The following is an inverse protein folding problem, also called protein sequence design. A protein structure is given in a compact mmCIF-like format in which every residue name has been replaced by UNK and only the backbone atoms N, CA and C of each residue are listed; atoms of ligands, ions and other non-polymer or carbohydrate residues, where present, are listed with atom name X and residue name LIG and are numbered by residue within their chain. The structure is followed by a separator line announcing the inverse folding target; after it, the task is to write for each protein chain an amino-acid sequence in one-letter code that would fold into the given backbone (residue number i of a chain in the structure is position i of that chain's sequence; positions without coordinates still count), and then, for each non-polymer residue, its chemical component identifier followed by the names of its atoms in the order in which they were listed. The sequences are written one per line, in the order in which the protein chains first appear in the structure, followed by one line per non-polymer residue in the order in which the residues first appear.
data_IF_029125048712
#
_entry.id   IF_029125048712
#
_cell.length_a   1.000
_cell.length_b   1.000
_cell.length_c   1.000
_cell.angle_alpha   90.00
_cell.angle_beta   90.00
_cell.angle_gamma   90.00
#
_symmetry.space_group_name_H-M   'P 1'
#
loop_
_entity.id
_entity.type
_entity.pdbx_description
1 polymer ?
#
# COMPACT_ATOMS: atom_id res chain seq x y z
N UNK A 1 -13.05 -5.03 11.77
CA UNK A 1 -12.21 -4.32 12.58
C UNK A 1 -11.80 -3.09 13.08
N UNK A 2 -12.13 -2.58 11.95
CA UNK A 2 -12.87 -1.34 12.52
C UNK A 2 -13.66 -0.28 12.61
N UNK A 3 -14.99 -1.56 12.91
CA UNK A 3 -16.26 -1.20 13.17
C UNK A 3 -16.93 -0.49 12.39
N UNK A 4 -17.34 0.75 12.74
CA UNK A 4 -18.10 1.99 11.94
C UNK A 4 -17.30 3.25 11.13
N UNK A 5 -15.88 2.59 11.12
CA UNK A 5 -15.09 3.88 11.03
C UNK A 5 -14.91 3.65 9.24
N UNK A 6 -15.30 4.53 8.49
CA UNK A 6 -14.88 4.18 7.06
C UNK A 6 -13.44 4.70 6.93
N UNK A 7 -12.65 3.34 6.35
CA UNK A 7 -11.31 3.87 5.80
C UNK A 7 -11.11 4.76 4.71
N UNK A 8 -9.93 5.44 5.41
CA UNK A 8 -9.07 6.18 4.36
C UNK A 8 -8.32 5.86 3.39
N UNK A 9 -7.18 4.81 4.17
CA UNK A 9 -6.48 4.69 3.71
C UNK A 9 -6.32 2.88 3.31
N UNK A 10 -5.57 2.64 2.22
CA UNK A 10 -5.76 0.97 2.33
C UNK A 10 -3.91 0.87 1.81
N UNK A 11 -3.15 -0.28 2.43
CA UNK A 11 -1.96 -1.03 1.90
C UNK A 11 -1.67 -2.71 1.66
N UNK A 12 -1.45 -3.29 1.06
CA UNK A 12 -0.44 -4.66 1.36
C UNK A 12 0.65 -5.14 0.97
N UNK A 13 0.87 -6.58 1.58
CA UNK A 13 2.47 -6.29 1.79
C UNK A 13 2.39 -8.51 1.51
N UNK A 14 3.57 -8.64 1.20
CA UNK A 14 3.55 -10.21 1.20
C UNK A 14 5.46 -10.94 1.87
N UNK A 15 5.46 -11.49 2.02
CA UNK A 15 6.43 -12.27 2.83
C UNK A 15 6.45 -13.51 2.43
N UNK A 16 7.24 -13.77 0.93
CA UNK A 16 7.55 -15.47 0.84
C UNK A 16 8.73 -15.49 1.80
N UNK A 17 8.06 -16.98 2.34
CA UNK A 17 9.08 -18.28 2.74
C UNK A 17 10.25 -17.72 2.06
N UNK A 18 11.56 -18.83 2.65
CA UNK A 18 13.05 -18.75 2.21
C UNK A 18 12.84 -19.55 0.93
N UNK A 19 11.92 -20.68 1.03
CA UNK A 19 12.01 -21.56 -0.20
C UNK A 19 11.38 -21.10 -1.67
N UNK A 20 10.60 -20.07 -1.71
CA UNK A 20 9.98 -19.38 -2.68
C UNK A 20 10.70 -18.21 -3.48
N UNK A 21 10.26 -17.59 -4.58
CA UNK A 21 10.60 -16.59 -5.10
C UNK A 21 10.12 -15.23 -5.33
N UNK A 22 10.41 -14.23 -5.27
CA UNK A 22 9.97 -12.92 -5.44
C UNK A 22 8.56 -12.54 -6.03
N UNK A 23 8.58 -13.12 -7.30
CA UNK A 23 7.38 -12.91 -7.92
C UNK A 23 6.31 -13.65 -7.62
N UNK A 24 6.71 -14.72 -6.62
CA UNK A 24 5.09 -15.35 -6.13
C UNK A 24 4.62 -13.89 -4.91
N UNK A 25 5.39 -13.45 -4.74
CA UNK A 25 4.99 -12.35 -3.84
C UNK A 25 4.20 -11.60 -4.40
N UNK A 26 4.32 -10.83 -5.97
CA UNK A 26 4.23 -10.06 -7.09
C UNK A 26 3.21 -11.00 -7.31
N UNK A 27 2.78 -11.72 -7.65
CA UNK A 27 1.04 -12.73 -8.02
C UNK A 27 0.24 -12.44 -7.25
N UNK A 28 0.96 -12.21 -5.51
CA UNK A 28 -0.27 -11.95 -4.46
C UNK A 28 -0.54 -10.66 -4.28
N UNK A 29 0.84 -10.12 -4.73
CA UNK A 29 -0.10 -8.21 -4.59
C UNK A 29 -0.56 -7.63 -5.35
N UNK A 30 -0.19 -8.04 -6.56
CA UNK A 30 -1.08 -8.02 -7.80
C UNK A 30 -2.41 -7.49 -8.68
N UNK A 31 -2.57 -8.36 -9.87
CA UNK A 31 -4.38 -8.00 -10.34
C UNK A 31 -5.38 -8.56 -9.58
N UNK A 32 -4.75 -10.07 -8.68
CA UNK A 32 -6.19 -11.00 -8.40
C UNK A 32 -5.97 -10.30 -6.79
N UNK A 33 -5.70 -9.66 -6.27
CA UNK A 33 -6.03 -9.40 -4.78
C UNK A 33 -6.32 -7.69 -5.01
N UNK A 34 -5.92 -7.34 -5.84
CA UNK A 34 -6.20 -5.62 -5.57
C UNK A 34 -7.72 -5.44 -6.32
N UNK A 35 -8.32 -5.96 -7.18
CA UNK A 35 -9.73 -6.18 -7.31
C UNK A 35 -11.10 -6.31 -6.36
N UNK A 36 -10.67 -7.73 -5.64
CA UNK A 36 -11.46 -7.85 -4.58
C UNK A 36 -11.45 -6.75 -3.27
N UNK A 37 -9.98 -6.09 -3.11
CA UNK A 37 -9.93 -5.15 -2.23
C UNK A 37 -10.86 -4.17 -2.39
N UNK A 38 -10.58 -3.68 -3.95
CA UNK A 38 -11.12 -2.21 -4.09
C UNK A 38 -12.59 -2.18 -4.11
N UNK A 39 -13.11 -3.52 -4.56
CA UNK A 39 -15.16 -3.87 -4.75
C UNK A 39 -15.29 -3.59 -3.39
N UNK A 40 -14.88 -4.38 -2.74
CA UNK A 40 -15.25 -4.24 -0.67
C UNK A 40 -14.96 -2.66 -0.35
N UNK A 41 -14.04 -2.09 -0.57
CA UNK A 41 -13.44 -0.76 -0.26
C UNK A 41 -14.74 0.49 -0.68
N UNK A 42 -15.41 0.25 -1.66
CA UNK A 42 -16.42 0.96 -2.33
C UNK A 42 -15.59 1.58 -3.63
N UNK A 43 -15.04 1.16 -3.95
CA UNK A 43 -14.28 1.56 -5.41
C UNK A 43 -13.31 2.61 -5.67
N UNK A 44 -12.92 2.72 -4.82
CA UNK A 44 -11.67 4.30 -5.22
C UNK A 44 -10.81 3.93 -6.18
N UNK A 45 -10.11 4.97 -6.42
CA UNK A 45 -9.62 4.98 -7.70
C UNK A 45 -8.34 5.18 -7.73
N UNK A 46 -7.63 4.90 -6.76
CA UNK A 46 -6.50 5.53 -6.40
C UNK A 46 -5.66 4.15 -6.25
N UNK A 47 -4.08 4.14 -6.33
CA UNK A 47 -3.26 2.91 -5.98
C UNK A 47 -3.16 2.28 -5.32
N UNK A 48 -3.83 1.22 -4.80
CA UNK A 48 -3.43 0.74 -3.50
C UNK A 48 -1.55 -0.03 -3.53
N UNK A 49 -1.00 0.56 -2.72
CA UNK A 49 0.37 0.50 -2.20
C UNK A 49 0.68 -0.62 -2.03
N UNK A 50 1.64 -1.02 -2.11
CA UNK A 50 2.15 -2.50 -1.52
C UNK A 50 3.58 -2.93 -1.89
N UNK A 51 3.95 -3.33 -0.90
CA UNK A 51 5.82 -4.39 -1.67
C UNK A 51 5.72 -5.88 -1.09
N UNK A 52 6.62 -6.96 -1.83
CA UNK A 52 7.12 -7.80 -1.59
C UNK A 52 8.41 -8.24 -1.30
N UNK A 53 8.71 -9.31 -0.52
CA UNK A 53 9.86 -9.90 0.02
C UNK A 53 10.12 -11.04 0.15
N UNK A 54 11.22 -11.74 -0.33
CA UNK A 54 11.23 -12.59 0.47
C UNK A 54 12.11 -13.13 1.89
N UNK A 55 11.42 -13.55 2.95
CA UNK A 55 12.28 -13.69 4.30
C UNK A 55 11.93 -15.04 5.22
N UNK A 56 12.44 -14.95 6.16
CA UNK A 56 12.34 -15.73 7.01
C UNK A 56 11.20 -15.94 7.99
N UNK A 57 10.46 -17.35 8.88
CA UNK A 57 9.81 -17.16 9.62
C UNK A 57 9.95 -16.17 10.74
N UNK A 58 9.56 -15.43 11.21
CA UNK A 58 9.43 -13.98 11.57
C UNK A 58 9.56 -12.80 11.11
N UNK A 59 9.53 -13.20 9.87
CA UNK A 59 10.28 -11.88 9.40
C UNK A 59 9.05 -10.90 9.15
N UNK A 60 9.94 -9.36 9.08
CA UNK A 60 9.23 -8.24 9.29
C UNK A 60 8.64 -7.19 7.81
N UNK A 61 7.49 -6.96 7.59
CA UNK A 61 7.14 -6.41 6.53
C UNK A 61 6.11 -4.71 6.62
N UNK A 62 7.10 -3.64 6.07
CA UNK A 62 6.17 -2.52 6.29
C UNK A 62 5.28 -2.33 5.20
N UNK A 63 3.41 -2.30 5.99
CA UNK A 63 2.76 -2.17 4.97
C UNK A 63 2.34 -0.13 4.83
N UNK A 64 2.69 -0.24 3.32
CA UNK A 64 2.64 1.26 2.97
C UNK A 64 0.80 1.73 2.43
N UNK A 65 0.78 2.72 3.59
CA UNK A 65 -0.45 3.50 3.00
C UNK A 65 -0.62 4.43 2.68
N UNK A 66 -1.53 4.16 1.10
CA UNK A 66 -2.24 5.02 0.41
C UNK A 66 -3.60 5.75 0.50
N UNK A 67 -4.13 7.17 0.09
CA UNK A 67 -5.62 7.09 0.47
C UNK A 67 -6.07 6.66 -0.61
N UNK A 68 -7.54 6.03 -0.52
CA UNK A 68 -8.43 5.05 -1.62
C UNK A 68 -9.08 6.01 -2.89
N UNK A 69 -9.63 6.75 -2.66
CA UNK A 69 -9.95 7.73 -3.56
C UNK A 69 -9.16 8.77 -4.39
N UNK A 70 -7.83 8.95 -3.66
CA UNK A 70 -7.05 10.20 -3.79
C UNK A 70 -5.41 9.71 -3.50
N UNK A 71 -4.95 9.76 -4.58
CA UNK A 71 -3.24 8.87 -4.45
C UNK A 71 -2.65 10.21 -3.74
N UNK A 72 -2.85 11.49 -3.79
CA UNK A 72 -2.37 12.66 -3.01
C UNK A 72 -3.22 13.18 -1.93
N UNK A 73 -4.07 12.34 -1.17
CA UNK A 73 -4.52 12.43 -0.08
C UNK A 73 -3.08 12.21 1.10
N UNK A 74 -1.73 13.71 1.02
CA UNK A 74 -0.93 12.91 1.80
C UNK A 74 -1.20 13.14 3.52
N UNK A 75 -2.52 13.26 3.86
CA UNK A 75 -2.97 12.56 5.56
C UNK A 75 -3.38 11.25 5.81
N UNK A 76 -3.53 10.42 4.44
CA UNK A 76 -3.82 9.39 4.18
C UNK A 76 -2.51 8.01 4.14
N UNK A 77 -1.31 9.19 4.21
CA UNK A 77 0.09 8.41 3.76
C UNK A 77 0.75 7.96 5.15
N UNK A 78 0.95 6.68 5.60
CA UNK A 78 1.39 6.50 6.89
C UNK A 78 1.72 4.97 6.43
N UNK A 79 2.47 4.24 7.22
CA UNK A 79 3.09 3.13 7.38
C UNK A 79 2.65 2.30 8.39
N UNK A 80 2.70 0.54 8.88
CA UNK A 80 2.22 0.26 9.58
C UNK A 80 3.35 -1.20 9.14
N UNK A 81 4.48 -1.29 10.66
CA UNK A 81 5.70 -2.73 10.60
C UNK A 81 4.55 -3.97 11.32
N UNK A 82 4.93 -5.26 10.11
CA UNK A 82 4.03 -6.58 10.74
C UNK A 82 4.84 -7.64 10.81
N UNK A 83 4.88 -8.48 11.63
CA UNK A 83 5.31 -9.93 11.93
C UNK A 83 4.52 -10.86 12.14
N UNK A 84 4.92 -12.05 11.89
CA UNK A 84 3.93 -13.00 13.12
C UNK A 84 5.12 -14.02 12.87
N UNK A 85 5.13 -14.25 14.33
CA UNK A 85 6.31 -15.23 14.76
C UNK A 85 6.82 -16.18 14.59
N UNK A 86 5.91 -17.03 13.72
CA UNK A 86 5.68 -18.77 13.34
C UNK A 86 5.41 -18.43 11.65
N UNK A 87 5.50 -17.20 11.12
CA UNK A 87 4.93 -16.91 9.47
C UNK A 87 5.98 -16.13 9.07
N UNK A 88 6.51 -16.51 7.81
CA UNK A 88 5.92 -17.79 6.77
C UNK A 88 6.97 -18.61 7.12
N UNK A 89 6.56 -19.89 6.97
CA UNK A 89 7.34 -21.12 7.12
C UNK A 89 8.09 -20.65 5.65
N UNK A 90 8.76 -21.63 5.08
CA UNK A 90 9.96 -22.10 4.11
C UNK A 90 9.04 -22.27 2.58
N UNK A 91 7.95 -22.84 2.55
CA UNK A 91 7.27 -22.99 1.59
C UNK A 91 5.74 -22.34 1.47
N UNK A 92 5.53 -21.38 2.60
CA UNK A 92 4.74 -20.49 2.73
C UNK A 92 4.78 -18.92 2.49
N UNK A 93 3.58 -18.34 1.96
CA UNK A 93 3.66 -17.40 1.93
C UNK A 93 2.91 -16.22 2.99
N UNK A 94 2.93 -15.04 3.69
CA UNK A 94 2.44 -14.47 4.66
C UNK A 94 1.51 -13.18 3.52
N UNK A 95 0.61 -13.14 3.35
CA UNK A 95 -0.18 -11.70 2.76
C UNK A 95 -0.66 -10.77 3.84
N UNK A 96 -0.82 -9.77 3.34
CA UNK A 96 -1.12 -8.82 4.55
C UNK A 96 -1.63 -8.05 3.65
N UNK A 97 -3.18 -7.51 4.37
CA UNK A 97 -4.27 -6.19 3.57
C UNK A 97 -4.11 -5.71 4.93
N UNK A 98 -3.67 -4.24 4.32
CA UNK A 98 -4.77 -3.15 6.02
C UNK A 98 -5.04 -2.04 5.41
N UNK A 99 -6.25 -1.39 6.22
CA UNK A 99 -6.87 -0.22 6.11
C UNK A 99 -6.23 0.49 7.02
N UNK A 100 -7.10 1.89 7.13
CA UNK A 100 -6.33 2.73 7.91
C UNK A 100 -7.73 3.81 7.93
N UNK A 101 -8.26 3.65 9.18
CA UNK A 101 -9.58 4.53 9.26
C UNK A 101 -9.18 6.11 9.83
N UNK A 102 -7.91 6.75 9.27
CA UNK A 102 -8.20 8.12 10.00
C UNK A 102 -6.95 8.22 9.00
N UNK A 103 -6.08 9.51 9.76
CA UNK A 103 -4.42 9.97 9.41
C UNK A 103 -3.56 10.09 10.81
N UNK A 104 -2.37 10.07 10.60
CA UNK A 104 -1.31 10.41 11.10
C UNK A 104 -1.88 11.67 12.18
N UNK A 105 -1.49 11.07 13.38
CA UNK A 105 -2.22 11.51 14.55
C UNK A 105 -1.48 13.16 14.40
N UNK A 106 -0.61 13.82 14.23
CA UNK A 106 -0.07 15.05 13.62
C UNK A 106 0.34 15.49 12.49
N UNK A 107 -0.63 15.13 11.68
CA UNK A 107 -1.07 15.83 9.87
C UNK A 107 -0.77 17.08 9.98
N UNK A 108 0.29 18.03 9.28
CA UNK A 108 0.15 18.92 9.21
C UNK A 108 1.08 19.27 7.91
N UNK A 109 1.03 18.37 6.91
CA UNK A 109 1.60 18.54 5.69
C UNK A 109 0.79 19.05 4.19
N UNK A 110 1.07 20.09 4.05
CA UNK A 110 -0.14 20.31 2.90
C UNK A 110 0.49 20.20 2.00
N UNK A 111 -0.17 19.44 0.95
CA UNK A 111 0.19 19.13 -0.06
C UNK A 111 -0.54 19.93 -1.44
N UNK A 112 -0.11 19.18 -2.66
CA UNK A 112 -0.97 20.15 -3.57
C UNK A 112 -2.02 19.23 -4.44
N UNK A 113 -3.07 19.66 -5.21
CA UNK A 113 -4.09 18.84 -5.60
C UNK A 113 -3.56 17.81 -6.23
N UNK A 114 -4.70 16.94 -7.15
CA UNK A 114 -4.09 15.81 -7.99
C UNK A 114 -3.62 16.89 -9.49
N UNK A 115 -4.57 18.06 -9.70
CA UNK A 115 -4.90 18.58 -10.80
C UNK A 115 -3.52 19.42 -10.98
N UNK A 116 -2.90 20.12 -9.60
CA UNK A 116 -1.74 21.13 -9.25
C UNK A 116 -0.40 20.09 -9.36
N UNK A 117 -0.36 18.89 -9.37
CA UNK A 117 0.42 17.87 -9.46
C UNK A 117 0.64 17.49 -11.06
N UNK A 118 -0.55 17.10 -11.94
CA UNK A 118 -0.83 17.20 -12.98
C UNK A 118 0.62 18.18 -14.01
N UNK A 119 0.10 19.70 -13.52
CA UNK A 119 0.50 21.05 -14.24
C UNK A 119 1.90 20.90 -13.82
N UNK A 120 2.33 20.45 -12.55
CA UNK A 120 3.73 20.28 -12.36
C UNK A 120 4.49 19.58 -13.02
N UNK A 121 4.08 18.59 -13.65
CA UNK A 121 4.76 16.99 -14.04
C UNK A 121 5.03 17.78 -14.93
N UNK A 122 3.55 18.38 -15.99
CA UNK A 122 3.97 19.10 -17.29
C UNK A 122 5.43 19.72 -17.56
N UNK A 123 5.14 20.54 -16.71
CA UNK A 123 6.47 22.02 -17.03
C UNK A 123 7.82 21.22 -16.02
N UNK A 124 8.13 20.16 -15.69
CA UNK A 124 9.39 19.51 -15.43
C UNK A 124 9.24 18.91 -16.65
N UNK A 125 8.93 18.24 -17.17
CA UNK A 125 8.89 17.72 -18.96
C UNK A 125 9.14 18.74 -19.75
N UNK A 126 8.82 19.74 -19.71
CA UNK A 126 9.52 20.83 -20.60
C UNK A 126 10.65 21.20 -20.27
N UNK A 127 11.13 21.14 -19.25
CA UNK A 127 12.16 22.12 -18.57
C UNK A 127 13.65 20.90 -19.16
N UNK A 128 13.11 19.10 -18.82
CA UNK A 128 14.01 18.37 -18.91
C UNK A 128 14.31 18.07 -20.26
N UNK A 129 13.89 18.38 -21.57
CA UNK A 129 14.17 18.15 -22.87
C UNK A 129 15.10 19.17 -23.19
N UNK A 130 16.09 19.54 -22.58
CA UNK A 130 17.13 20.35 -23.28
C UNK A 130 18.50 20.15 -22.66
#
# INVERSE_FOLDING_TARGET
ALGEIEPRAYGKGAIVGVAGDLEQGAAMIHVRVGLPIRRQAGGGSALIPGNAKVGPMGGTIDIIFGGMEDSWDYDAMDTMTISVPDAPKPDEILLVIAFLGGTRPNARIKGISPEQVAVLVEKLRESGSK
#
